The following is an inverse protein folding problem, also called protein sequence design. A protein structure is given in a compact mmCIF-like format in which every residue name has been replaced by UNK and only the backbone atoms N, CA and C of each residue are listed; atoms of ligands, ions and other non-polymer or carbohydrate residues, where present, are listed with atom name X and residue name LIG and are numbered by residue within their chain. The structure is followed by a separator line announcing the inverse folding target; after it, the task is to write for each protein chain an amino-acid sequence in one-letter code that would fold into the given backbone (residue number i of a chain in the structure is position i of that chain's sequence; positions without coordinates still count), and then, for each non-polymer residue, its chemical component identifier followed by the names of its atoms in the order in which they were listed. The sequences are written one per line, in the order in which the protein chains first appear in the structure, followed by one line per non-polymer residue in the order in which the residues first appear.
data_IF_789588361232
#
_entry.id   IF_789588361232
#
_cell.length_a   1.000
_cell.length_b   1.000
_cell.length_c   1.000
_cell.angle_alpha   90.00
_cell.angle_beta   90.00
_cell.angle_gamma   90.00
#
_symmetry.space_group_name_H-M   'P 1'
#
loop_
_entity.id
_entity.type
_entity.pdbx_description
1 polymer ?
#
# COMPACT_ATOMS: atom_id res chain seq x y z
N UNK A 1 -4.51 7.12 -4.78
CA UNK A 1 -5.44 6.97 -3.22
C UNK A 1 -6.45 5.78 -3.63
N UNK A 2 -6.94 4.79 -3.03
CA UNK A 2 -7.95 4.05 -3.47
C UNK A 2 -8.69 3.88 -1.91
N UNK A 3 -9.85 3.79 -2.12
CA UNK A 3 -11.22 3.57 -0.84
C UNK A 3 -11.35 2.77 -0.89
N UNK A 4 -11.31 1.76 0.01
CA UNK A 4 -11.85 0.85 0.78
C UNK A 4 -12.94 0.82 1.62
N UNK A 5 -14.15 0.22 1.20
CA UNK A 5 -15.17 0.13 2.67
C UNK A 5 -14.73 -1.34 3.30
N UNK A 6 -14.70 -1.36 4.98
CA UNK A 6 -14.75 -2.11 4.85
C UNK A 6 -15.29 -1.65 6.75
N UNK A 7 -15.21 -1.61 8.20
CA UNK A 7 -15.89 -0.64 8.87
C UNK A 7 -16.07 0.57 8.69
N UNK A 8 -15.28 1.04 7.86
CA UNK A 8 -15.73 2.96 7.67
C UNK A 8 -15.13 2.70 6.41
N UNK A 9 -15.52 3.47 5.31
CA UNK A 9 -14.83 4.45 4.00
C UNK A 9 -13.48 4.43 4.60
N UNK A 10 -12.46 3.83 4.72
CA UNK A 10 -10.86 3.80 4.86
C UNK A 10 -10.16 3.85 3.62
N UNK A 11 -9.47 5.20 3.55
CA UNK A 11 -8.54 5.54 2.30
C UNK A 11 -6.81 4.69 2.64
N UNK A 12 -6.90 3.53 1.52
CA UNK A 12 -5.47 2.80 1.17
C UNK A 12 -4.51 3.58 0.41
N UNK A 13 -3.52 3.91 0.94
CA UNK A 13 -2.56 4.33 0.32
C UNK A 13 -1.07 3.64 0.89
N UNK A 14 -0.25 3.20 -0.68
CA UNK A 14 0.19 2.76 -0.64
C UNK A 14 1.70 3.89 -0.98
N UNK A 15 2.25 4.73 -0.37
CA UNK A 15 3.55 5.32 0.31
C UNK A 15 4.81 4.60 0.17
N UNK A 16 6.23 5.21 -0.54
CA UNK A 16 7.09 4.91 -0.02
C UNK A 16 7.81 4.47 1.05
N UNK A 17 7.40 4.87 2.04
CA UNK A 17 6.90 4.55 3.47
C UNK A 17 6.81 3.26 3.86
N UNK A 18 5.10 3.19 2.89
CA UNK A 18 4.06 1.96 3.06
C UNK A 18 4.93 0.56 2.83
N UNK A 19 5.66 0.84 1.14
CA UNK A 19 6.24 0.06 0.54
C UNK A 19 7.49 -0.26 1.48
N UNK A 20 8.06 0.44 2.12
CA UNK A 20 9.42 0.35 2.75
C UNK A 20 9.52 -0.64 3.95
N UNK A 21 7.96 -0.30 4.65
CA UNK A 21 7.49 -1.24 5.73
C UNK A 21 7.10 -2.37 5.25
N UNK A 22 6.00 -2.43 4.39
CA UNK A 22 5.88 -3.73 4.03
C UNK A 22 7.13 -4.81 3.42
N UNK A 23 8.15 -4.23 2.52
CA UNK A 23 9.43 -5.66 2.14
C UNK A 23 9.95 -5.85 3.88
N UNK A 24 10.01 -4.54 4.49
CA UNK A 24 10.70 -4.73 6.00
C UNK A 24 9.47 -5.71 6.92
N UNK A 25 8.43 -6.31 6.58
CA UNK A 25 7.59 -7.05 7.88
C UNK A 25 7.35 -8.13 7.04
N UNK A 26 6.99 -8.07 5.30
CA UNK A 26 7.14 -9.83 4.89
C UNK A 26 8.51 -10.47 4.57
N UNK A 27 9.40 -9.49 4.44
CA UNK A 27 10.90 -9.61 4.23
C UNK A 27 10.73 -10.11 2.67
N UNK A 28 10.35 -9.94 2.37
CA UNK A 28 10.09 -9.89 0.55
C UNK A 28 10.00 -8.59 -0.16
N UNK A 29 10.75 -9.11 -1.25
CA UNK A 29 11.28 -7.67 -2.28
C UNK A 29 10.08 -7.45 -3.00
N UNK A 30 9.45 -6.17 -3.17
CA UNK A 30 8.23 -5.69 -3.52
C UNK A 30 7.87 -5.94 -4.82
N UNK A 31 9.34 -6.66 -5.71
CA UNK A 31 8.93 -6.99 -7.21
C UNK A 31 9.04 -8.12 -7.41
N UNK A 32 8.81 -8.93 -6.11
CA UNK A 32 8.55 -10.21 -6.32
C UNK A 32 7.41 -10.52 -5.41
N UNK A 33 6.37 -9.68 -5.35
CA UNK A 33 5.25 -9.57 -4.47
C UNK A 33 4.07 -10.16 -5.06
N UNK A 34 3.63 -11.06 -5.51
CA UNK A 34 2.35 -11.24 -5.75
C UNK A 34 1.15 -11.25 -4.94
N UNK A 35 0.12 -10.15 -4.86
CA UNK A 35 -0.84 -10.15 -3.77
C UNK A 35 -1.70 -11.91 -4.27
N UNK A 36 -1.86 -12.40 -5.73
CA UNK A 36 -2.74 -13.63 -5.57
C UNK A 36 -1.96 -14.69 -5.23
N UNK A 37 -0.53 -14.94 -4.61
CA UNK A 37 -0.11 -15.97 -4.34
C UNK A 37 -0.02 -15.18 -2.40
N UNK A 38 0.05 -14.00 -2.27
CA UNK A 38 -0.09 -14.00 -0.83
C UNK A 38 -0.61 -14.55 0.53
N UNK A 39 -0.25 -15.15 1.48
CA UNK A 39 -0.42 -15.64 2.37
C UNK A 39 -1.40 -14.53 3.00
N UNK A 40 -2.55 -15.27 3.89
CA UNK A 40 -3.51 -14.24 4.74
C UNK A 40 -2.28 -13.16 5.60
N UNK A 41 -1.16 -14.10 6.46
CA UNK A 41 -0.42 -13.35 6.87
C UNK A 41 0.55 -12.07 6.08
N UNK A 42 0.53 -12.11 4.97
CA UNK A 42 1.42 -11.56 4.06
C UNK A 42 0.61 -9.93 3.69
N UNK A 43 -1.11 -10.22 3.54
CA UNK A 43 -2.45 -9.50 2.99
C UNK A 43 -2.53 -8.80 4.18
N UNK A 44 -2.46 -9.30 5.73
CA UNK A 44 -2.54 -8.55 6.70
C UNK A 44 -1.68 -7.19 6.90
N UNK A 45 0.04 -7.04 6.64
CA UNK A 45 0.68 -6.92 6.97
C UNK A 45 0.52 -5.97 5.93
N UNK A 46 0.15 -6.06 4.36
CA UNK A 46 0.43 -4.93 2.75
C UNK A 46 -0.88 -4.23 3.42
N UNK A 47 -2.37 -5.02 3.79
CA UNK A 47 -3.09 -3.86 4.11
C UNK A 47 -3.50 -3.32 5.33
N UNK A 48 -2.77 -3.32 6.23
CA UNK A 48 -1.85 -2.38 7.63
C UNK A 48 -1.02 -1.28 6.99
N UNK A 49 0.06 -1.71 6.44
CA UNK A 49 0.65 -0.43 5.08
C UNK A 49 0.01 0.28 5.00
N UNK A 50 -0.92 0.21 4.12
CA UNK A 50 -1.70 0.92 3.15
C UNK A 50 -2.92 1.88 3.83
N UNK A 51 -2.86 0.92 4.88
CA UNK A 51 -4.31 2.09 6.47
C UNK A 51 -3.49 2.63 7.12
N UNK A 52 -1.86 2.48 7.16
CA UNK A 52 -1.24 3.40 8.13
C UNK A 52 -1.58 4.67 7.99
N UNK A 53 -1.44 4.73 6.76
CA UNK A 53 -1.79 6.29 5.98
C UNK A 53 -3.13 7.14 6.64
N UNK A 54 -4.22 6.18 6.41
CA UNK A 54 -5.88 6.75 7.06
C UNK A 54 -5.39 6.96 8.45
N UNK A 55 -5.13 5.95 9.30
CA UNK A 55 -4.97 5.65 10.95
C UNK A 55 -3.63 6.68 10.89
N UNK A 56 -3.11 7.70 10.72
CA UNK A 56 -2.03 8.82 10.83
C UNK A 56 -3.31 10.18 10.79
N UNK A 57 -3.88 9.79 9.54
CA UNK A 57 -4.71 11.43 9.08
C UNK A 57 -6.00 11.59 10.46
N UNK A 58 -6.21 10.17 10.98
CA UNK A 58 -7.59 10.12 11.81
C UNK A 58 -6.60 10.00 12.71
N UNK A 59 -5.74 10.08 13.60
CA UNK A 59 -5.36 10.25 14.62
C UNK A 59 -5.27 8.43 15.94
N UNK A 60 -5.63 8.00 14.59
CA UNK A 60 -6.16 6.53 15.25
C UNK A 60 -4.98 5.64 15.06
N UNK A 61 -5.22 4.88 16.41
CA UNK A 61 -3.87 3.78 16.66
C UNK A 61 -4.50 2.43 15.74
N UNK A 62 -3.96 1.96 14.20
CA UNK A 62 -4.41 1.11 13.85
C UNK A 62 -3.05 -0.13 14.23
N UNK A 63 -3.43 -1.29 14.69
CA UNK A 63 -2.49 -2.45 14.82
C UNK A 63 -2.33 -3.45 13.98
N UNK A 64 -2.09 -4.56 13.68
CA UNK A 64 -1.78 -5.61 12.99
C UNK A 64 -3.04 -6.30 13.59
N UNK A 65 -3.33 -6.71 15.11
CA UNK A 65 -4.35 -7.24 15.20
C UNK A 65 -6.00 -7.03 15.10
N UNK A 66 -5.89 -5.65 15.10
CA UNK A 66 -6.93 -5.23 14.41
C UNK A 66 -7.27 -5.47 13.17
N UNK A 67 -6.23 -5.98 11.74
CA UNK A 67 -6.52 -6.57 11.10
C UNK A 67 -7.18 -7.75 10.43
N UNK A 68 -7.22 -8.46 10.55
CA UNK A 68 -8.17 -9.77 11.28
C UNK A 68 -9.60 -9.50 11.51
N UNK A 69 -9.96 -8.93 12.21
CA UNK A 69 -11.21 -8.08 12.27
C UNK A 69 -11.76 -7.26 11.35
N UNK A 70 -11.18 -6.10 10.68
CA UNK A 70 -11.35 -5.30 9.67
C UNK A 70 -11.79 -5.96 8.51
N UNK A 71 -10.60 -7.35 8.03
CA UNK A 71 -10.69 -7.77 6.66
C UNK A 71 -11.90 -8.75 6.75
N UNK A 72 -12.36 -9.27 7.83
CA UNK A 72 -13.76 -9.98 7.85
C UNK A 72 -15.10 -9.01 7.78
N UNK A 73 -14.94 -7.85 8.14
CA UNK A 73 -15.92 -6.91 8.06
C UNK A 73 -16.09 -6.14 6.85
N UNK A 74 -14.87 -6.84 5.63
CA UNK A 74 -15.39 -6.51 3.94
C UNK A 74 -16.35 -7.32 4.04
N UNK A 75 -16.88 -7.16 3.04
CA UNK A 75 -18.21 -8.20 1.81
C UNK A 75 -17.83 -8.92 1.22
N UNK A 76 -16.65 -9.18 0.74
CA UNK A 76 -15.77 -10.28 0.24
C UNK A 76 -13.86 -9.83 -0.27
N UNK A 77 -13.68 -11.25 0.17
CA UNK A 77 -12.02 -11.24 0.17
C UNK A 77 -11.69 -10.48 -1.24
N UNK A 78 -12.24 -10.99 -2.26
CA UNK A 78 -11.94 -10.31 -3.81
C UNK A 78 -11.71 -8.96 -3.85
N UNK A 79 -13.18 -8.11 -3.43
CA UNK A 79 -12.88 -6.64 -3.31
C UNK A 79 -11.58 -5.83 -2.68
N UNK A 80 -10.86 -7.11 -1.77
CA UNK A 80 -10.17 -6.73 -0.45
C UNK A 80 -9.11 -6.73 -1.54
N UNK A 81 -8.98 -7.83 -2.23
CA UNK A 81 -7.51 -8.05 -3.33
C UNK A 81 -7.17 -7.02 -4.37
N UNK A 82 -8.31 -6.91 -5.18
CA UNK A 82 -8.62 -6.07 -6.25
C UNK A 82 -8.37 -4.38 -6.02
N UNK A 83 -9.05 -3.82 -4.36
CA UNK A 83 -8.61 -2.44 -4.25
C UNK A 83 -7.32 -2.20 -4.02
N UNK A 84 -6.71 -3.57 -3.13
CA UNK A 84 -4.79 -3.88 -2.59
C UNK A 84 -4.45 -3.25 -3.99
N UNK A 85 -4.71 -4.29 -4.82
CA UNK A 85 -3.73 -4.43 -6.33
C UNK A 85 -4.37 -3.06 -6.95
N UNK A 86 -4.69 -2.11 -6.86
CA UNK A 86 -5.38 -0.49 -7.54
C UNK A 86 -4.62 0.26 -6.79
N UNK A 87 -4.47 0.21 -5.44
CA UNK A 87 -3.72 1.13 -4.49
C UNK A 87 -1.79 1.24 -4.79
N UNK A 88 -1.30 -0.51 -4.93
CA UNK A 88 -0.21 -0.45 -5.43
C UNK A 88 0.02 -0.18 -6.51
N UNK A 89 -1.23 -0.51 -7.80
CA UNK A 89 -0.85 0.05 -8.98
C UNK A 89 -0.32 1.82 -8.82
N UNK A 90 -1.44 2.03 -8.49
CA UNK A 90 -1.27 3.46 -8.19
C UNK A 90 -0.10 4.08 -6.93
N UNK A 91 0.30 3.42 -6.65
CA UNK A 91 1.47 3.96 -5.74
C UNK A 91 2.51 3.35 -6.85
N UNK A 92 3.18 2.37 -7.68
CA UNK A 92 4.16 2.40 -8.31
C UNK A 92 3.77 3.16 -9.76
N UNK A 93 2.59 3.33 -9.77
CA UNK A 93 2.39 4.38 -10.95
C UNK A 93 3.03 5.71 -11.25
N UNK A 94 2.90 6.50 -9.61
CA UNK A 94 2.98 7.53 -8.99
C UNK A 94 4.55 7.80 -9.02
N UNK A 95 5.02 6.47 -8.17
CA UNK A 95 6.63 6.51 -8.29
C UNK A 95 7.59 6.51 -9.78
N UNK A 96 6.81 5.65 -10.68
CA UNK A 96 7.16 5.50 -12.41
C UNK A 96 7.56 6.93 -12.72
N UNK A 97 6.25 7.90 -12.58
CA UNK A 97 6.39 9.36 -13.12
C UNK A 97 6.90 10.06 -12.10
N UNK A 98 7.40 9.97 -10.92
CA UNK A 98 8.09 11.02 -9.87
C UNK A 98 9.78 10.56 -10.18
N UNK A 99 10.24 9.43 -10.55
CA UNK A 99 11.48 9.21 -10.56
C UNK A 99 11.93 9.09 -12.39
N UNK A 100 10.65 9.59 -13.41
CA UNK A 100 10.97 9.81 -14.73
C UNK A 100 11.45 11.31 -14.89
N UNK A 101 10.86 11.93 -13.90
CA UNK A 101 10.68 13.73 -13.55
C UNK A 101 11.65 14.35 -12.85
N UNK A 102 12.47 13.05 -11.64
CA UNK A 102 13.45 13.22 -10.88
C UNK A 102 14.96 12.95 -11.87
N UNK A 103 14.70 11.99 -12.81
CA UNK A 103 15.95 11.76 -14.03
C UNK A 103 16.24 12.68 -14.80
N UNK A 104 14.90 13.67 -15.26
CA UNK A 104 15.09 14.78 -16.15
C UNK A 104 15.83 15.40 -15.57
N UNK A 105 15.31 15.66 -14.50
CA UNK A 105 16.23 17.05 -13.44
C UNK A 105 17.61 17.28 -13.36
N UNK A 106 17.73 16.02 -13.52
CA UNK A 106 19.36 15.34 -12.81
C UNK A 106 20.13 15.62 -14.32
N UNK A 107 19.38 15.16 -15.33
CA UNK A 107 20.28 15.34 -16.37
C UNK A 107 20.62 16.66 -16.85
N UNK A 108 19.40 17.53 -16.99
CA UNK A 108 19.36 18.68 -17.08
C UNK A 108 20.90 19.60 -16.27
N UNK A 109 20.95 18.99 -15.11
CA UNK A 109 22.44 19.77 -14.55
C UNK A 109 23.67 19.45 -14.93
N UNK A 110 23.71 18.12 -15.58
CA UNK A 110 24.69 17.84 -15.89
C UNK A 110 25.35 18.84 -17.28
N UNK A 111 24.38 19.42 -17.63
CA UNK A 111 24.56 19.89 -18.94
C UNK A 111 25.21 21.49 -18.98
N UNK A 112 24.94 22.09 -17.82
CA UNK A 112 25.47 23.28 -17.25
C UNK A 112 27.13 23.01 -16.61
#
# INVERSE_FOLDING_TARGET
MVVINLDRPRILRFGHKALKLMTTLTGKDFNNFEIDNANFEDLEKIMYCGLLYDAKENNETLKLEDMEDLLDEADTYTEIMEKMQLALDAAFGQMAADQKNLQRIVDQKKKK
#
